data_IF_495801208010
#
_entry.id   IF_495801208010
#
_cell.length_a   1.000
_cell.length_b   1.000
_cell.length_c   1.000
_cell.angle_alpha   90.00
_cell.angle_beta   90.00
_cell.angle_gamma   90.00
#
_symmetry.space_group_name_H-M   'P 1'
#
loop_
_entity.id
_entity.type
_entity.pdbx_description
1 polymer ?
#
# COMPACT_ATOMS: atom_id res chain seq x y z
N UNK A 1 11.36 -2.84 16.97
CA UNK A 1 10.90 -4.43 17.02
C UNK A 1 9.37 -3.65 15.82
N UNK A 2 9.81 -4.48 14.59
CA UNK A 2 8.95 -3.47 13.44
C UNK A 2 7.11 -4.01 14.54
N UNK A 3 6.12 -3.17 14.51
CA UNK A 3 4.80 -3.88 14.51
C UNK A 3 4.15 -5.00 13.60
N UNK A 4 3.69 -5.63 14.68
CA UNK A 4 3.61 -7.34 13.55
C UNK A 4 2.59 -6.73 11.92
N UNK A 5 2.63 -7.17 11.13
CA UNK A 5 1.65 -7.03 10.21
C UNK A 5 0.10 -7.61 10.49
N UNK A 6 -0.36 -8.79 11.50
CA UNK A 6 -1.41 -8.43 12.07
C UNK A 6 -1.88 -7.71 12.83
N UNK A 7 -1.36 -7.43 13.09
CA UNK A 7 -1.86 -6.55 14.60
C UNK A 7 -2.13 -5.49 13.64
N UNK A 8 -1.82 -4.80 12.74
CA UNK A 8 -1.62 -3.82 12.01
C UNK A 8 -2.86 -4.12 11.33
N UNK A 9 -3.26 -5.06 10.65
CA UNK A 9 -4.58 -5.45 9.97
C UNK A 9 -5.91 -5.55 10.83
N UNK A 10 -5.70 -6.12 12.13
CA UNK A 10 -6.22 -6.02 13.16
C UNK A 10 -6.83 -4.49 13.33
N UNK A 11 -5.88 -3.85 13.40
CA UNK A 11 -6.25 -2.38 14.34
C UNK A 11 -7.09 -1.34 12.90
N UNK A 12 -6.73 -1.54 11.69
CA UNK A 12 -7.35 -1.09 10.62
C UNK A 12 -8.77 -2.05 10.14
N UNK A 13 -8.91 -2.89 10.34
CA UNK A 13 -10.27 -3.34 10.63
C UNK A 13 -11.23 -3.53 11.52
N UNK A 14 -10.91 -2.54 13.33
CA UNK A 14 -11.75 -1.90 13.93
C UNK A 14 -12.38 -0.39 13.14
N UNK A 15 -13.69 -0.39 13.93
CA UNK A 15 -13.97 1.14 13.56
C UNK A 15 -13.28 1.89 13.23
N UNK A 16 -12.32 2.49 14.50
CA UNK A 16 -11.32 3.30 14.41
C UNK A 16 -10.49 3.41 13.32
N UNK A 17 -10.00 2.11 13.44
CA UNK A 17 -9.09 1.94 11.96
C UNK A 17 -9.85 2.32 10.76
N UNK A 18 -10.83 2.40 10.32
CA UNK A 18 -11.41 2.12 9.01
C UNK A 18 -11.62 3.99 8.93
N UNK A 19 -11.97 4.73 10.46
CA UNK A 19 -12.58 5.98 10.23
C UNK A 19 -11.13 6.68 9.58
N UNK A 20 -9.73 6.31 10.59
CA UNK A 20 -8.35 6.56 11.16
C UNK A 20 -7.53 6.73 8.91
N UNK A 21 -8.05 5.37 8.47
CA UNK A 21 -8.11 5.09 7.35
C UNK A 21 -8.58 6.17 6.17
N UNK A 22 -9.50 6.17 6.22
CA UNK A 22 -10.45 7.25 5.28
C UNK A 22 -10.15 8.90 5.54
N UNK A 23 -9.78 9.02 6.59
CA UNK A 23 -9.30 11.05 7.33
C UNK A 23 -8.18 10.69 6.52
N UNK A 24 -7.10 9.84 6.80
CA UNK A 24 -5.65 10.08 6.39
C UNK A 24 -5.46 9.39 4.78
N UNK A 25 -6.59 8.92 4.18
CA UNK A 25 -6.43 9.03 2.62
C UNK A 25 -6.94 10.10 2.11
N UNK A 26 -8.19 10.55 2.50
CA UNK A 26 -8.70 12.03 1.89
C UNK A 26 -7.39 13.28 1.88
N UNK A 27 -6.82 13.09 2.85
CA UNK A 27 -5.70 13.91 2.79
C UNK A 27 -4.67 13.67 1.73
N UNK A 28 -4.64 12.84 1.73
CA UNK A 28 -3.22 11.67 0.74
C UNK A 28 -3.76 12.34 -0.18
N UNK A 29 -5.36 12.16 -0.92
CA UNK A 29 -5.61 12.51 -2.02
C UNK A 29 -5.37 13.64 -2.55
N UNK A 30 -5.57 14.21 -1.96
CA UNK A 30 -5.63 16.11 -1.68
C UNK A 30 -4.00 16.44 -2.17
N UNK A 31 -3.23 16.15 -1.36
CA UNK A 31 -1.59 16.00 -1.67
C UNK A 31 -1.81 15.90 -3.38
N UNK A 32 -2.67 14.63 -3.86
CA UNK A 32 -1.61 13.83 -4.98
C UNK A 32 -3.47 14.42 -5.70
N UNK A 33 -2.92 15.05 -6.28
CA UNK A 33 -4.77 15.12 -7.22
C UNK A 33 -4.83 14.46 -8.40
N UNK A 34 -3.33 14.61 -8.80
CA UNK A 34 -3.34 14.04 -10.00
C UNK A 34 -2.14 12.75 -10.36
N UNK A 35 -2.57 11.71 -10.84
CA UNK A 35 -1.75 10.08 -10.30
C UNK A 35 -1.68 9.36 -11.93
N UNK A 36 -2.41 10.56 -12.84
CA UNK A 36 -2.57 9.34 -13.93
C UNK A 36 -1.38 8.99 -14.90
N UNK A 37 -1.46 7.77 -15.22
CA UNK A 37 0.09 7.42 -15.87
C UNK A 37 1.32 7.22 -14.86
N UNK A 38 1.18 7.84 -13.57
CA UNK A 38 2.36 7.45 -12.46
C UNK A 38 1.86 5.97 -12.27
N UNK A 39 3.68 5.32 -12.09
CA UNK A 39 4.32 4.31 -10.54
C UNK A 39 4.18 4.63 -9.49
N UNK A 40 3.02 4.37 -8.22
CA UNK A 40 2.76 4.11 -7.58
C UNK A 40 3.29 3.29 -6.57
N UNK A 41 4.10 3.38 -5.80
CA UNK A 41 4.55 1.88 -4.10
C UNK A 41 4.01 2.40 -3.43
N UNK A 42 3.75 1.56 -2.06
CA UNK A 42 3.37 1.80 -0.72
C UNK A 42 4.80 0.77 -0.38
N UNK A 43 5.37 1.47 0.57
CA UNK A 43 6.30 0.63 1.59
C UNK A 43 5.94 0.44 3.26
N UNK A 44 6.00 -0.58 3.21
CA UNK A 44 5.21 -0.66 4.76
C UNK A 44 4.02 -0.94 4.95
N UNK A 45 2.87 -0.67 5.71
CA UNK A 45 1.60 -1.03 5.38
C UNK A 45 0.70 -0.20 5.11
N UNK A 46 0.79 0.29 3.60
CA UNK A 46 0.18 1.14 3.30
C UNK A 46 -1.10 0.92 2.25
N UNK A 47 -1.42 -0.91 1.82
CA UNK A 47 -2.53 -0.89 1.54
C UNK A 47 -3.86 -0.22 2.45
N UNK A 48 -3.97 0.41 3.31
CA UNK A 48 -5.48 1.07 3.54
C UNK A 48 -5.71 2.50 2.55
N UNK A 49 -4.45 2.79 1.99
CA UNK A 49 -4.41 3.89 1.36
C UNK A 49 -4.41 3.69 -0.26
N UNK A 50 -4.09 2.90 -0.69
CA UNK A 50 -3.28 2.41 -1.94
C UNK A 50 -4.58 2.71 -3.42
N UNK A 51 -5.76 1.88 -2.41
CA UNK A 51 -7.21 1.29 -3.22
C UNK A 51 -7.86 2.65 -4.49
N UNK A 52 -7.42 3.67 -4.00
CA UNK A 52 -7.96 4.65 -4.21
C UNK A 52 -7.15 5.10 -5.74
N UNK A 53 -5.99 4.43 -5.52
CA UNK A 53 -4.97 5.06 -6.99
C UNK A 53 -5.35 3.88 -8.21
N UNK A 54 -5.66 2.47 -7.95
CA UNK A 54 -6.04 1.90 -8.76
C UNK A 54 -6.09 1.64 -10.07
N UNK A 55 -7.40 2.83 -10.42
CA UNK A 55 -8.22 3.03 -11.15
C UNK A 55 -7.42 4.13 -12.24
N UNK A 56 -6.75 5.35 -11.85
CA UNK A 56 -6.00 6.14 -12.52
C UNK A 56 -4.44 5.93 -12.72
N UNK A 57 -3.65 5.56 -11.48
CA UNK A 57 -2.24 5.41 -11.90
C UNK A 57 -2.22 4.01 -13.10
N UNK A 58 -0.57 4.25 -13.48
CA UNK A 58 -0.34 2.93 -14.62
C UNK A 58 0.24 1.54 -13.99
N UNK A 59 0.58 2.30 -12.47
CA UNK A 59 0.77 0.66 -11.80
C UNK A 59 0.70 0.93 -10.30
N UNK A 60 -0.11 0.13 -9.63
CA UNK A 60 0.24 0.40 -7.96
C UNK A 60 0.36 -0.86 -7.56
N UNK A 61 2.05 -0.75 -6.59
CA UNK A 61 1.78 -2.21 -5.78
C UNK A 61 2.67 -1.60 -4.83
N UNK A 62 2.64 -2.61 -3.52
CA UNK A 62 2.79 -2.54 -2.17
C UNK A 62 4.29 -3.78 -1.83
N UNK A 63 4.91 -2.90 -1.08
CA UNK A 63 6.07 -3.78 -0.67
C UNK A 63 6.25 -3.73 0.78
N UNK A 64 6.29 -4.85 1.28
CA UNK A 64 6.44 -4.73 2.78
C UNK A 64 7.40 -5.55 3.29
N UNK A 65 7.98 -4.45 4.58
CA UNK A 65 9.12 -4.99 4.91
C UNK A 65 9.22 -6.59 5.55
N UNK A 66 10.34 -7.06 5.49
CA UNK A 66 10.33 -8.65 5.61
C UNK A 66 9.70 -8.85 7.09
N UNK A 67 11.05 -8.19 7.91
CA UNK A 67 10.29 -8.10 9.43
C UNK A 67 9.04 -7.86 9.61
N UNK A 68 8.27 -6.81 9.27
CA UNK A 68 6.82 -6.45 9.60
C UNK A 68 6.20 -7.62 9.42
N UNK A 69 6.16 -8.52 8.43
CA UNK A 69 5.80 -9.41 7.41
C UNK A 69 4.59 -8.88 6.38
N UNK A 70 4.00 -9.83 5.70
CA UNK A 70 3.25 -9.10 4.65
C UNK A 70 1.52 -9.68 4.76
N UNK A 71 0.68 -9.49 4.06
CA UNK A 71 -0.30 -9.13 3.53
C UNK A 71 -0.69 -9.49 2.27
N UNK A 72 -1.59 -10.38 1.52
CA UNK A 72 -2.23 -10.41 0.34
C UNK A 72 -3.21 -9.29 -0.06
N UNK A 73 -2.94 -8.55 -0.87
CA UNK A 73 -3.92 -7.10 -1.44
C UNK A 73 -3.44 -6.99 -2.33
N UNK A 74 -4.66 -6.94 -3.95
CA UNK A 74 -5.97 -6.28 -3.07
C UNK A 74 -6.75 -7.45 -2.67
N UNK A 75 -7.67 -7.58 -1.86
CA UNK A 75 -8.40 -9.13 -1.37
C UNK A 75 -9.69 -9.78 -2.28
N UNK A 76 -10.36 -8.19 -3.30
CA UNK A 76 -11.50 -8.85 -3.03
C UNK A 76 -11.67 -8.07 -4.64
N UNK A 77 -10.73 -9.06 -5.68
CA UNK A 77 -10.76 -8.21 -6.64
C UNK A 77 -11.32 -9.46 -7.90
N UNK A 78 -11.91 -10.19 -7.51
CA UNK A 78 -12.31 -11.64 -8.36
C UNK A 78 -14.19 -11.70 -8.59
N UNK A 79 -14.56 -10.59 -7.75
CA UNK A 79 -16.10 -10.55 -8.10
C UNK A 79 -16.70 -10.01 -9.26
N UNK A 80 -18.12 -10.40 -9.92
CA UNK A 80 -18.12 -10.32 -11.54
C UNK A 80 -18.86 -8.24 -11.12
N UNK A 81 -18.88 -7.68 -10.36
CA UNK A 81 -18.82 -6.08 -10.32
C UNK A 81 -17.84 -5.48 -9.86
N UNK A 82 -16.51 -5.57 -10.03
CA UNK A 82 -15.18 -5.43 -9.76
C UNK A 82 -14.45 -5.83 -11.50
N UNK A 83 -15.09 -6.62 -12.33
CA UNK A 83 -15.01 -6.74 -13.63
C UNK A 83 -14.54 -5.60 -14.25
N UNK A 84 -13.32 -5.47 -15.41
CA UNK A 84 -13.15 -4.20 -15.98
C UNK A 84 -12.22 -3.05 -15.14
N UNK A 85 -12.53 -2.98 -13.36
CA UNK A 85 -12.68 -1.49 -12.72
C UNK A 85 -10.97 -1.54 -12.58
N UNK A 86 -10.07 -2.39 -12.55
CA UNK A 86 -8.56 -2.59 -12.40
C UNK A 86 -7.72 -3.26 -13.29
N UNK A 87 -6.93 -2.86 -14.02
CA UNK A 87 -6.05 -3.69 -14.66
C UNK A 87 -5.23 -4.75 -14.00
N UNK A 88 -4.67 -5.10 -12.97
CA UNK A 88 -4.27 -5.90 -12.78
C UNK A 88 -5.70 -6.60 -11.32
N UNK A 89 -5.89 -7.76 -11.67
CA UNK A 89 -6.22 -8.61 -10.87
C UNK A 89 -6.21 -9.63 -9.48
N UNK A 90 -4.60 -9.55 -9.88
CA UNK A 90 -3.92 -10.70 -9.21
C UNK A 90 -3.32 -9.76 -7.66
N UNK A 91 -2.28 -10.57 -7.06
CA UNK A 91 -1.94 -9.88 -5.85
C UNK A 91 -0.53 -9.02 -6.21
N UNK A 92 -0.62 -7.45 -5.45
CA UNK A 92 0.04 -6.66 -5.94
C UNK A 92 0.89 -6.64 -4.78
N UNK A 93 1.33 -7.40 -3.70
CA UNK A 93 2.17 -7.22 -2.55
C UNK A 93 3.32 -7.61 -2.85
N UNK A 94 4.39 -7.63 -2.69
CA UNK A 94 5.44 -7.70 -2.31
C UNK A 94 6.01 -8.35 -0.76
N UNK A 95 7.52 -8.93 -0.45
CA UNK A 95 7.85 -8.79 0.76
C UNK A 95 9.38 -8.57 0.42
N UNK A 96 9.62 -7.70 0.63
CA UNK A 96 11.29 -7.27 0.68
C UNK A 96 12.03 -7.01 2.03
N UNK A 97 13.31 -6.75 1.88
CA UNK A 97 13.97 -5.90 3.21
C UNK A 97 13.95 -4.67 2.31
N UNK A 98 13.70 -3.67 3.11
CA UNK A 98 13.55 -2.24 3.13
C UNK A 98 15.08 -1.44 2.21
N UNK A 99 15.74 -2.21 2.87
CA UNK A 99 17.44 -2.09 1.82
C UNK A 99 17.19 -2.42 0.62
N UNK A 100 16.80 -3.27 0.35
CA UNK A 100 16.78 -4.11 -0.47
C UNK A 100 15.57 -4.58 -1.30
N UNK A 101 14.68 -3.39 -2.04
CA UNK A 101 13.62 -2.93 -3.01
C UNK A 101 13.89 -4.12 -4.56
N UNK A 102 13.25 -5.23 -4.70
CA UNK A 102 13.24 -5.87 -5.98
C UNK A 102 12.65 -4.72 -7.22
N UNK A 103 13.41 -3.69 -7.57
CA UNK A 103 12.72 -2.93 -8.19
C UNK A 103 14.17 -2.14 -8.71
N UNK A 104 13.77 -1.73 -10.08
CA UNK A 104 15.61 -0.68 -10.53
C UNK A 104 15.04 0.77 -9.90
N UNK A 105 16.17 1.12 -9.88
CA UNK A 105 16.81 2.23 -9.64
C UNK A 105 15.34 3.47 -10.42
N UNK A 106 14.84 4.72 -9.63
CA UNK A 106 14.41 5.54 -10.10
C UNK A 106 13.07 5.32 -11.36
N UNK A 107 12.54 4.15 -10.71
CA UNK A 107 10.77 3.73 -11.57
C UNK A 107 9.79 4.50 -10.73
N UNK A 108 10.07 4.65 -9.66
CA UNK A 108 8.53 4.94 -8.95
C UNK A 108 8.23 6.48 -8.86
N UNK A 109 7.03 6.67 -9.33
CA UNK A 109 6.74 8.73 -9.57
C UNK A 109 6.48 8.76 -8.10
N UNK A 110 6.01 7.85 -7.35
CA UNK A 110 4.79 8.07 -6.06
C UNK A 110 5.10 6.99 -4.86
N UNK A 111 5.71 7.29 -3.61
CA UNK A 111 5.77 6.32 -2.37
C UNK A 111 5.19 6.59 -1.10
N UNK A 112 4.71 5.89 -0.77
CA UNK A 112 3.72 6.25 0.68
C UNK A 112 4.44 5.13 1.25
N UNK A 113 4.98 5.68 2.43
CA UNK A 113 6.06 5.18 3.84
C UNK A 113 4.71 5.01 4.73
N UNK A 114 4.84 3.84 5.26
CA UNK A 114 3.86 3.36 6.70
C UNK A 114 3.58 3.00 7.54
N UNK A 115 3.73 3.06 8.66
CA UNK A 115 4.14 2.04 9.34
C UNK A 115 5.85 1.42 9.34
N UNK A 116 6.65 2.30 8.97
CA UNK A 116 7.77 2.04 8.42
C UNK A 116 9.02 2.97 9.24
N UNK A 117 8.86 4.29 9.12
CA UNK A 117 10.22 5.22 9.61
C UNK A 117 10.41 5.58 10.93
N UNK A 118 9.21 4.41 11.89
CA UNK A 118 9.20 4.52 13.44
C UNK A 118 10.48 3.38 13.70
N UNK A 119 11.17 2.60 12.71
CA UNK A 119 11.85 1.74 13.07
C UNK A 119 12.77 1.61 12.85
N UNK A 120 13.05 2.96 11.91
CA UNK A 120 14.42 3.04 11.32
C UNK A 120 15.93 3.51 11.82
N UNK A 121 15.95 3.10 13.25
CA UNK A 121 17.18 3.10 14.59
C UNK A 121 17.60 1.69 14.76
N UNK A 122 16.49 0.51 14.18
CA UNK A 122 16.70 -0.15 13.91
C UNK A 122 16.72 -1.58 13.26
N UNK A 123 16.91 -0.89 11.93
CA UNK A 123 17.11 -1.21 10.45
C UNK A 123 18.52 -1.51 10.05
#
# INVERSE_FOLDING_TARGET
MYQDVVELRAFYQTRLGRVTARLIRQQITAFWPDISGMDVMGLGYAIPYLDVFRTKARHVISIMPAAQGVVRWPRHNGKPENEGKHRYKGNLTALAREGNLPLQDATMDRILMVHILEHTEQS
#
